data_IF_347204908474
#
_entry.id   IF_347204908474
#
_cell.length_a   1.000
_cell.length_b   1.000
_cell.length_c   1.000
_cell.angle_alpha   90.00
_cell.angle_beta   90.00
_cell.angle_gamma   90.00
#
_symmetry.space_group_name_H-M   'P 1'
#
loop_
_entity.id
_entity.type
_entity.pdbx_description
1 polymer ?
#
# COMPACT_ATOMS: atom_id res chain seq x y z
N UNK A 1 1.47 2.66 40.46
CA UNK A 1 1.04 3.90 39.16
C UNK A 1 1.93 4.13 38.03
N UNK A 2 3.55 4.20 38.75
CA UNK A 2 4.40 3.98 37.02
C UNK A 2 4.33 3.21 35.83
N UNK A 3 3.64 2.24 36.00
CA UNK A 3 3.76 1.04 34.87
C UNK A 3 2.08 1.36 34.47
N UNK A 4 1.34 1.52 34.61
CA UNK A 4 0.16 1.90 34.24
C UNK A 4 0.44 3.59 32.99
N UNK A 5 0.96 3.89 33.87
CA UNK A 5 1.67 5.54 33.15
C UNK A 5 2.34 5.31 31.65
N UNK A 6 3.35 4.25 31.81
CA UNK A 6 4.16 4.21 31.16
C UNK A 6 3.21 3.50 29.53
N UNK A 7 2.80 2.00 30.07
CA UNK A 7 2.30 1.46 28.98
C UNK A 7 0.74 2.50 28.36
N UNK A 8 0.19 3.24 29.10
CA UNK A 8 -0.65 4.29 28.38
C UNK A 8 0.26 4.96 27.88
N UNK A 9 1.23 5.75 27.92
CA UNK A 9 2.22 6.49 27.16
C UNK A 9 2.73 5.88 25.92
N UNK A 10 2.93 4.53 25.89
CA UNK A 10 3.14 3.67 24.55
C UNK A 10 1.94 3.43 23.66
N UNK A 11 1.07 3.38 24.82
CA UNK A 11 -0.39 2.90 24.22
C UNK A 11 -0.79 4.09 22.64
N UNK A 12 -0.75 5.01 23.77
CA UNK A 12 -1.31 6.10 22.76
C UNK A 12 -0.26 7.14 21.99
N UNK A 13 0.75 6.58 22.48
CA UNK A 13 2.01 6.92 21.72
C UNK A 13 2.28 6.63 20.28
N UNK A 14 1.86 5.33 20.25
CA UNK A 14 1.91 4.12 19.26
C UNK A 14 0.80 4.84 18.15
N UNK A 15 -0.29 4.60 19.12
CA UNK A 15 -2.07 5.13 18.18
C UNK A 15 -1.58 6.55 17.51
N UNK A 16 -1.11 7.97 18.60
CA UNK A 16 -0.70 9.11 17.70
C UNK A 16 0.22 9.07 16.59
N UNK A 17 0.71 8.38 16.35
CA UNK A 17 2.08 8.16 15.55
C UNK A 17 1.51 8.05 14.57
N UNK A 18 1.18 6.58 14.25
CA UNK A 18 0.07 5.90 13.31
C UNK A 18 -0.84 6.89 12.25
N UNK A 19 -1.54 7.54 13.50
CA UNK A 19 -2.55 8.28 12.72
C UNK A 19 -1.68 9.45 12.16
N UNK A 20 -1.33 9.99 12.75
CA UNK A 20 -0.22 11.26 12.13
C UNK A 20 0.50 11.73 10.90
N UNK A 21 0.80 10.18 10.71
CA UNK A 21 1.69 9.64 9.86
C UNK A 21 0.79 9.75 8.31
N UNK A 22 -0.77 9.21 8.73
CA UNK A 22 -1.36 8.78 7.54
C UNK A 22 -1.86 9.94 7.29
N UNK A 23 -2.05 10.76 8.15
CA UNK A 23 -2.71 12.44 8.40
C UNK A 23 -1.45 13.70 7.01
N UNK A 24 -0.65 13.72 7.46
CA UNK A 24 0.42 13.68 7.00
C UNK A 24 0.36 13.38 5.26
N UNK A 25 0.27 11.89 5.30
CA UNK A 25 -0.12 11.20 3.72
C UNK A 25 -0.91 11.98 3.36
N UNK A 26 -2.14 12.05 3.44
CA UNK A 26 -3.29 12.05 2.99
C UNK A 26 -3.49 13.52 2.32
N UNK A 27 -3.01 14.07 3.38
CA UNK A 27 -2.60 16.00 3.61
C UNK A 27 -1.39 16.37 2.43
N UNK A 28 -0.38 15.27 1.99
CA UNK A 28 0.51 15.78 0.64
C UNK A 28 0.58 15.33 0.11
N UNK A 29 -0.30 14.22 -0.46
CA UNK A 29 -0.32 13.80 -1.59
C UNK A 29 -1.58 13.49 -2.51
N UNK A 30 -3.01 14.40 -1.69
CA UNK A 30 -4.13 14.26 -2.02
C UNK A 30 -4.67 12.86 -2.47
N UNK A 31 -5.98 13.38 -2.70
CA UNK A 31 -7.30 11.94 -3.01
C UNK A 31 -6.76 11.97 -4.70
N UNK A 32 -5.97 11.10 -4.59
CA UNK A 32 -5.71 10.47 -6.48
C UNK A 32 -7.26 10.22 -7.18
N UNK A 33 -7.70 11.10 -7.74
CA UNK A 33 -8.36 10.86 -8.73
C UNK A 33 -8.30 9.70 -9.60
N UNK A 34 -9.19 8.43 -9.72
CA UNK A 34 -9.08 7.32 -10.11
C UNK A 34 -9.05 7.81 -11.81
N UNK A 35 -8.41 7.05 -13.01
CA UNK A 35 -8.20 7.48 -14.08
C UNK A 35 -9.42 6.93 -14.79
N UNK A 36 -9.79 6.14 -14.08
CA UNK A 36 -11.09 5.19 -14.50
C UNK A 36 -12.31 5.33 -13.46
N UNK A 37 -13.23 5.74 -14.29
CA UNK A 37 -14.35 6.46 -13.49
C UNK A 37 -15.80 5.08 -13.29
N UNK A 38 -16.44 5.07 -12.66
CA UNK A 38 -17.05 3.68 -11.71
C UNK A 38 -18.15 2.94 -12.94
N UNK A 39 -17.86 1.62 -13.26
CA UNK A 39 -18.38 0.83 -14.64
C UNK A 39 -18.98 -0.54 -13.28
N UNK A 40 -19.49 -1.06 -12.92
CA UNK A 40 -19.86 -2.22 -12.09
C UNK A 40 -19.92 -3.19 -13.39
N UNK A 41 -19.56 -4.66 -12.74
CA UNK A 41 -19.53 -5.79 -13.15
C UNK A 41 -19.13 -6.55 -14.42
N UNK A 42 -18.31 -7.13 -14.74
CA UNK A 42 -18.66 -8.93 -14.93
C UNK A 42 -17.39 -9.51 -15.52
N UNK A 43 -17.25 -11.18 -14.54
CA UNK A 43 -16.40 -12.25 -15.30
C UNK A 43 -16.41 -12.80 -16.09
N UNK A 44 -15.92 -12.77 -17.66
CA UNK A 44 -16.10 -14.02 -18.63
C UNK A 44 -14.65 -13.45 -19.19
N UNK A 45 -13.83 -12.54 -19.67
CA UNK A 45 -12.93 -12.03 -20.40
C UNK A 45 -11.92 -11.51 -20.10
N UNK A 46 -11.50 -12.13 -18.80
CA UNK A 46 -10.31 -11.97 -17.67
C UNK A 46 -9.27 -12.56 -18.23
N UNK A 47 -8.95 -13.77 -18.90
CA UNK A 47 -8.15 -14.70 -19.54
C UNK A 47 -6.94 -14.37 -20.69
N UNK A 48 -7.78 -13.38 -21.23
CA UNK A 48 -7.24 -12.87 -22.55
C UNK A 48 -6.26 -11.48 -22.24
N UNK A 49 -6.78 -10.58 -21.70
CA UNK A 49 -6.34 -9.28 -21.16
C UNK A 49 -4.92 -9.83 -20.40
N UNK A 50 -4.92 -10.72 -19.77
CA UNK A 50 -3.86 -10.64 -18.72
C UNK A 50 -2.47 -11.13 -19.20
N UNK A 51 -2.68 -11.62 -20.82
CA UNK A 51 -1.22 -11.67 -20.90
C UNK A 51 -0.83 -10.77 -22.04
N UNK A 52 -1.51 -8.97 -22.06
CA UNK A 52 -0.94 -8.01 -22.80
C UNK A 52 0.41 -7.48 -22.04
N UNK A 53 1.46 -6.92 -22.25
CA UNK A 53 2.64 -7.27 -21.88
C UNK A 53 3.28 -5.55 -21.01
N UNK A 54 2.64 -4.17 -21.75
CA UNK A 54 2.71 -3.03 -21.10
C UNK A 54 1.39 -2.50 -20.51
N UNK A 55 1.30 -1.71 -19.17
CA UNK A 55 0.20 -1.13 -18.80
C UNK A 55 -0.12 0.36 -19.81
N UNK A 56 0.54 0.75 -20.91
CA UNK A 56 0.82 1.62 -22.26
C UNK A 56 -0.16 0.82 -23.26
N UNK A 57 -0.15 -0.22 -23.63
CA UNK A 57 -0.86 -0.95 -24.71
C UNK A 57 -2.42 -0.91 -23.92
N UNK A 58 -2.83 -1.72 -22.90
CA UNK A 58 -3.81 -1.87 -22.30
C UNK A 58 -4.80 0.31 -22.22
N UNK A 59 -3.99 0.76 -22.11
CA UNK A 59 -4.36 2.19 -21.59
C UNK A 59 -5.25 2.57 -23.30
N UNK A 60 -3.97 2.40 -24.41
CA UNK A 60 -4.17 2.21 -26.05
C UNK A 60 -5.49 1.88 -26.11
N UNK A 61 -5.53 0.30 -25.86
CA UNK A 61 -6.44 -0.38 -26.15
C UNK A 61 -7.87 0.12 -25.49
N UNK A 62 -7.89 0.60 -24.22
CA UNK A 62 -8.97 1.27 -23.28
C UNK A 62 -9.37 2.49 -24.12
N UNK A 63 -8.71 3.66 -24.57
CA UNK A 63 -9.08 4.43 -24.81
C UNK A 63 -9.48 4.48 -26.45
N UNK A 64 -9.34 2.87 -27.31
CA UNK A 64 -9.74 2.90 -28.76
C UNK A 64 -11.09 2.26 -28.33
N UNK A 65 -11.17 1.57 -26.94
CA UNK A 65 -12.59 0.91 -27.34
C UNK A 65 -13.61 2.08 -26.41
N UNK A 66 -13.29 2.64 -25.74
CA UNK A 66 -13.98 4.05 -25.43
C UNK A 66 -14.23 5.01 -26.28
N UNK A 67 -13.83 5.31 -27.03
CA UNK A 67 -13.76 6.00 -28.59
C UNK A 67 -14.93 5.23 -29.47
N UNK A 68 -14.81 3.99 -29.31
CA UNK A 68 -15.88 3.50 -30.70
C UNK A 68 -17.01 3.79 -29.73
N UNK A 69 -16.99 3.14 -28.45
CA UNK A 69 -18.52 3.10 -27.95
C UNK A 69 -19.22 4.22 -28.18
N UNK A 70 -18.14 5.42 -27.69
CA UNK A 70 -18.80 7.18 -27.81
C UNK A 70 -18.96 7.66 -29.69
N UNK A 71 -18.23 7.05 -30.37
CA UNK A 71 -18.84 6.83 -31.63
C UNK A 71 -20.10 6.52 -31.76
N UNK A 72 -20.28 4.87 -31.68
CA UNK A 72 -21.45 4.21 -31.81
C UNK A 72 -22.71 4.97 -30.65
N UNK A 73 -22.33 5.35 -29.87
CA UNK A 73 -23.07 6.82 -28.79
C UNK A 73 -23.75 7.90 -29.29
N UNK A 74 -22.69 8.55 -30.66
CA UNK A 74 -22.94 9.89 -31.48
C UNK A 74 -23.80 9.30 -32.44
N UNK A 75 -23.59 8.18 -33.43
CA UNK A 75 -24.51 7.77 -34.68
C UNK A 75 -26.07 7.03 -34.66
N UNK A 76 -26.12 6.43 -33.48
CA UNK A 76 -27.38 5.63 -33.11
C UNK A 76 -28.65 6.94 -32.37
N UNK A 77 -29.57 6.96 -32.70
CA UNK A 77 -30.28 6.81 -32.13
C UNK A 77 -30.82 7.15 -30.51
N UNK A 78 -31.61 8.14 -29.65
CA UNK A 78 -31.39 8.20 -28.00
C UNK A 78 -32.41 6.74 -27.81
N UNK A 79 -31.74 5.42 -28.06
CA UNK A 79 -31.98 4.10 -27.69
C UNK A 79 -31.53 3.99 -25.93
N UNK A 80 -32.25 3.53 -25.45
CA UNK A 80 -31.96 3.37 -23.66
C UNK A 80 -30.59 2.43 -24.06
N UNK A 81 -30.14 2.65 -23.00
CA UNK A 81 -28.40 2.23 -22.77
C UNK A 81 -28.56 1.03 -23.00
N UNK A 82 -29.56 0.54 -22.02
CA UNK A 82 -29.45 -0.77 -21.79
C UNK A 82 -29.42 -1.57 -23.36
N UNK A 83 -30.60 -0.96 -24.42
CA UNK A 83 -30.53 -2.00 -25.23
C UNK A 83 -28.95 -1.91 -26.48
N UNK A 84 -28.50 -0.72 -26.24
CA UNK A 84 -26.89 -0.36 -27.18
C UNK A 84 -26.59 -1.19 -26.10
N UNK A 85 -26.04 -1.46 -25.16
CA UNK A 85 -24.94 -2.43 -24.37
C UNK A 85 -25.75 -3.78 -24.83
N UNK A 86 -26.47 -4.27 -25.11
CA UNK A 86 -27.12 -5.73 -25.38
C UNK A 86 -26.58 -5.92 -26.82
N UNK A 87 -27.01 -5.04 -28.00
CA UNK A 87 -26.54 -5.02 -29.09
C UNK A 87 -24.94 -5.00 -29.21
N UNK A 88 -23.82 -4.50 -28.07
CA UNK A 88 -22.67 -4.72 -28.36
C UNK A 88 -22.06 -5.11 -27.16
N UNK A 89 -22.88 -6.38 -26.72
CA UNK A 89 -22.27 -6.59 -25.16
C UNK A 89 -20.92 -7.00 -25.29
N UNK A 90 -20.22 -7.64 -26.53
CA UNK A 90 -19.01 -8.43 -26.56
C UNK A 90 -18.02 -6.70 -26.51
N UNK A 91 -18.15 -6.09 -26.76
CA UNK A 91 -17.35 -4.37 -27.09
C UNK A 91 -17.70 -3.90 -25.31
N UNK A 92 -18.90 -3.76 -25.05
CA UNK A 92 -19.00 -3.36 -23.46
C UNK A 92 -18.40 -4.07 -22.40
N UNK A 93 -18.47 -5.60 -22.92
CA UNK A 93 -17.74 -6.63 -22.20
C UNK A 93 -15.98 -6.33 -21.80
N UNK A 94 -15.23 -6.11 -23.06
CA UNK A 94 -14.10 -5.82 -23.52
C UNK A 94 -13.49 -4.48 -22.65
N UNK A 95 -14.63 -3.51 -23.05
CA UNK A 95 -14.06 -2.70 -22.18
C UNK A 95 -13.94 -2.18 -20.36
N UNK A 96 -14.92 -3.10 -20.13
CA UNK A 96 -15.11 -3.33 -18.96
C UNK A 96 -14.06 -3.87 -17.77
N UNK A 97 -13.66 -5.28 -18.81
CA UNK A 97 -12.68 -6.20 -18.70
C UNK A 97 -11.37 -5.55 -18.57
N UNK A 98 -10.93 -4.58 -19.41
CA UNK A 98 -10.18 -3.46 -19.83
C UNK A 98 -9.81 -2.47 -18.51
N UNK A 99 -10.65 -2.23 -18.21
CA UNK A 99 -11.15 -1.01 -16.78
C UNK A 99 -10.89 -1.82 -15.52
N UNK A 100 -11.47 -2.61 -15.56
CA UNK A 100 -11.23 -3.88 -14.35
C UNK A 100 -9.69 -3.93 -13.76
N UNK A 101 -8.66 -4.36 -14.87
CA UNK A 101 -7.32 -4.66 -14.93
C UNK A 101 -6.36 -3.47 -15.05
N UNK A 102 -7.03 -2.21 -15.70
CA UNK A 102 -6.11 -0.94 -15.38
C UNK A 102 -6.36 -0.46 -14.17
N UNK A 103 -7.09 -0.84 -13.57
CA UNK A 103 -7.64 -0.53 -11.75
C UNK A 103 -7.28 -1.32 -10.99
N UNK A 104 -7.09 -2.10 -11.75
CA UNK A 104 -6.32 -2.98 -10.51
C UNK A 104 -4.94 -3.25 -10.64
N UNK A 105 -3.93 -3.02 -11.75
CA UNK A 105 -3.03 -2.93 -11.97
C UNK A 105 -2.60 -0.86 -11.20
N UNK A 106 -3.08 -0.10 -11.13
CA UNK A 106 -3.46 1.32 -10.60
C UNK A 106 -3.61 1.16 -9.31
N UNK A 107 -4.26 0.02 -8.39
CA UNK A 107 -4.33 -0.17 -7.25
C UNK A 107 -3.41 -0.75 -6.24
N UNK A 108 -2.54 -1.83 -7.59
CA UNK A 108 -1.15 -2.38 -7.06
C UNK A 108 -0.12 -1.33 -7.03
N UNK A 109 0.05 -0.52 -7.90
CA UNK A 109 1.04 0.89 -7.94
C UNK A 109 1.13 1.98 -6.83
N UNK A 110 -0.82 2.30 -6.68
CA UNK A 110 -0.86 3.01 -5.23
C UNK A 110 -0.35 2.20 -4.35
N UNK A 111 -0.51 0.90 -3.84
CA UNK A 111 -0.39 0.20 -2.66
C UNK A 111 1.37 0.16 -2.54
N UNK A 112 1.95 -0.23 -3.65
CA UNK A 112 3.79 -0.62 -3.77
C UNK A 112 3.82 1.06 -3.74
N UNK A 113 3.76 1.96 -3.97
CA UNK A 113 3.64 3.73 -3.43
C UNK A 113 3.78 3.65 -2.13
N UNK A 114 2.60 3.83 -1.22
CA UNK A 114 2.27 3.70 -0.16
C UNK A 114 3.08 2.54 1.28
N UNK A 115 2.72 1.66 0.42
CA UNK A 115 4.27 0.57 1.30
C UNK A 115 5.60 1.70 1.36
N UNK A 116 6.06 2.42 -0.01
CA UNK A 116 7.13 2.63 0.41
C UNK A 116 7.42 3.64 1.21
N UNK A 117 6.35 4.89 1.45
CA UNK A 117 6.11 5.95 1.71
C UNK A 117 6.08 5.58 3.37
N UNK A 118 5.11 4.74 3.91
CA UNK A 118 4.87 4.26 4.90
C UNK A 118 6.03 3.49 6.09
N UNK A 119 6.53 2.37 4.79
CA UNK A 119 7.85 1.76 5.04
C UNK A 119 9.24 2.43 5.81
N UNK A 120 9.54 3.60 4.78
CA UNK A 120 10.38 5.09 5.00
C UNK A 120 9.69 5.58 6.79
N UNK A 121 8.40 5.70 6.99
CA UNK A 121 8.27 6.80 7.78
C UNK A 121 8.42 6.00 8.89
N UNK A 122 8.23 4.49 9.14
CA UNK A 122 8.53 3.48 10.08
C UNK A 122 9.99 3.55 10.40
N UNK A 123 10.91 2.86 9.38
CA UNK A 123 12.30 3.36 9.67
C UNK A 123 12.64 4.68 10.31
N UNK A 124 12.06 6.04 9.92
CA UNK A 124 12.45 7.40 10.80
C UNK A 124 12.05 7.23 12.27
N UNK A 125 11.12 6.78 12.33
CA UNK A 125 10.19 6.31 13.68
C UNK A 125 11.60 5.68 14.45
N UNK A 126 11.83 4.26 13.55
CA UNK A 126 13.07 3.64 14.63
C UNK A 126 14.33 4.35 14.41
N UNK A 127 14.44 5.06 13.60
CA UNK A 127 16.11 5.64 14.15
C UNK A 127 16.28 6.71 14.73
N UNK A 128 14.77 7.72 15.03
CA UNK A 128 15.20 8.93 15.89
C UNK A 128 14.73 8.19 17.33
N UNK A 129 13.98 7.37 17.33
CA UNK A 129 13.50 6.70 18.28
C UNK A 129 14.70 6.01 19.03
N UNK A 130 15.69 5.35 18.59
CA UNK A 130 16.85 4.60 18.71
C UNK A 130 17.59 5.64 19.06
N UNK A 131 18.43 6.65 18.31
CA UNK A 131 18.65 7.78 18.84
C UNK A 131 18.40 8.72 20.66
N UNK A 132 17.34 9.11 20.99
CA UNK A 132 16.16 9.13 22.06
C UNK A 132 17.25 7.65 22.83
N UNK A 133 16.61 6.39 22.83
CA UNK A 133 16.70 5.16 23.13
C UNK A 133 18.50 5.89 24.24
N UNK A 134 19.61 5.84 22.93
CA UNK A 134 20.42 6.07 23.07
C UNK A 134 21.13 7.11 24.21
N UNK A 135 20.16 8.11 23.77
CA UNK A 135 20.54 9.10 24.90
C UNK A 135 20.26 9.26 25.83
N UNK A 136 19.19 8.17 26.72
CA UNK A 136 19.02 7.60 27.98
C UNK A 136 16.96 8.18 27.85
N UNK A 137 16.59 8.84 27.06
CA UNK A 137 15.21 8.64 26.97
C UNK A 137 14.50 7.63 26.62
N UNK A 138 14.92 6.03 27.84
CA UNK A 138 14.49 5.43 27.22
C UNK A 138 13.51 5.08 26.92
N UNK A 139 12.04 5.72 27.73
CA UNK A 139 10.74 5.78 27.46
C UNK A 139 10.29 6.24 25.74
N UNK A 140 10.37 7.30 26.09
CA UNK A 140 10.67 8.30 24.58
C UNK A 140 11.15 7.27 23.34
N UNK A 141 12.31 6.90 23.46
CA UNK A 141 12.67 6.28 22.44
C UNK A 141 11.56 5.18 22.49
N UNK A 142 11.48 3.92 23.28
CA UNK A 142 10.71 3.04 22.93
C UNK A 142 9.07 3.15 22.58
N UNK A 143 8.85 4.43 22.71
CA UNK A 143 7.27 4.99 22.35
C UNK A 143 7.40 5.08 20.63
N UNK A 144 8.87 5.69 20.32
CA UNK A 144 8.75 5.99 18.56
C UNK A 144 9.10 4.81 18.09
N UNK A 145 10.33 3.63 18.42
CA UNK A 145 10.79 2.48 17.91
C UNK A 145 9.23 1.20 17.62
N UNK A 146 8.46 1.17 18.98
CA UNK A 146 7.31 0.45 18.52
C UNK A 146 6.18 0.74 17.81
N UNK A 147 5.92 1.73 17.29
CA UNK A 147 5.24 2.03 15.81
C UNK A 147 6.34 2.35 14.92
N UNK A 148 7.13 2.29 14.95
CA UNK A 148 8.08 2.32 13.48
C UNK A 148 7.71 0.98 13.11
N UNK A 149 8.00 -0.14 14.26
CA UNK A 149 7.97 -1.72 13.78
C UNK A 149 6.38 -2.11 13.62
N UNK A 150 5.32 -1.38 14.32
CA UNK A 150 3.96 -1.80 13.63
C UNK A 150 3.59 -1.19 12.41
N UNK A 151 4.14 -0.35 11.99
CA UNK A 151 3.76 0.27 10.54
C UNK A 151 4.92 -0.88 9.65
N UNK A 152 6.27 -1.14 9.87
CA UNK A 152 6.75 -1.65 9.10
C UNK A 152 5.98 -3.47 9.02
N UNK A 153 5.53 -3.83 10.35
CA UNK A 153 4.83 -5.15 10.09
C UNK A 153 3.49 -4.97 9.32
N UNK A 154 2.71 -4.01 9.85
CA UNK A 154 1.56 -3.62 9.04
C UNK A 154 1.31 -3.81 7.15
N UNK A 155 2.48 -3.26 6.71
CA UNK A 155 2.94 -2.46 5.55
C UNK A 155 3.22 -4.42 4.82
N UNK A 156 4.08 -5.28 5.60
CA UNK A 156 4.81 -6.50 5.06
C UNK A 156 3.63 -7.72 5.33
N UNK A 157 2.50 -7.55 5.17
CA UNK A 157 1.23 -8.31 5.47
C UNK A 157 0.81 -8.36 4.00
N UNK A 158 0.53 -9.78 3.99
CA UNK A 158 0.13 -10.37 2.74
C UNK A 158 -1.23 -9.56 2.27
N UNK A 159 -1.43 -9.77 0.95
CA UNK A 159 -2.61 -8.91 0.75
C UNK A 159 -3.15 -10.01 -0.73
N UNK A 160 -3.96 -10.50 0.26
CA UNK A 160 -4.71 -11.97 -0.58
C UNK A 160 -5.97 -11.04 -1.65
N UNK A 161 -5.20 -10.39 -2.99
CA UNK A 161 -5.86 -9.88 -3.71
C UNK A 161 -6.03 -11.29 -4.88
N UNK A 162 -7.73 -11.79 -4.97
CA UNK A 162 -8.24 -12.22 -5.99
C UNK A 162 -8.24 -11.99 -7.03
N UNK A 163 -7.05 -12.65 -8.21
CA UNK A 163 -6.59 -12.31 -9.71
C UNK A 163 -6.60 -11.37 -10.48
N UNK A 164 -6.15 -10.85 -11.74
CA UNK A 164 -6.35 -9.70 -12.38
C UNK A 164 -4.92 -8.83 -12.38
N UNK A 165 -3.26 -9.29 -11.86
CA UNK A 165 -2.25 -8.32 -12.08
C UNK A 165 -1.01 -9.43 -12.30
N UNK A 166 -0.97 -10.18 -12.18
CA UNK A 166 0.03 -11.17 -11.71
C UNK A 166 1.58 -10.62 -11.30
N UNK A 167 1.82 -9.84 -12.79
CA UNK A 167 3.14 -9.66 -12.78
C UNK A 167 3.46 -8.15 -11.53
N UNK A 168 2.64 -7.31 -11.39
CA UNK A 168 2.69 -6.15 -10.40
C UNK A 168 2.21 -6.59 -9.27
N UNK A 169 1.38 -7.87 -9.31
CA UNK A 169 1.37 -8.69 -7.80
C UNK A 169 2.59 -9.55 -7.02
N UNK A 170 3.45 -10.08 -8.27
CA UNK A 170 4.52 -10.57 -7.88
C UNK A 170 5.78 -9.29 -7.32
N UNK A 171 6.00 -8.43 -7.67
CA UNK A 171 6.78 -7.51 -7.94
C UNK A 171 6.15 -6.75 -5.96
N UNK A 172 4.74 -6.46 -5.94
CA UNK A 172 4.13 -6.50 -4.83
C UNK A 172 5.14 -7.09 -3.81
N UNK A 173 4.88 -8.61 -3.78
CA UNK A 173 4.94 -9.46 -2.83
C UNK A 173 6.76 -9.53 -2.94
N UNK A 174 7.39 -9.19 -4.20
CA UNK A 174 9.36 -9.42 -3.65
C UNK A 174 9.37 -7.97 -2.58
N UNK A 175 9.00 -6.57 -2.79
CA UNK A 175 8.98 -5.92 -2.03
C UNK A 175 8.37 -6.15 -0.29
N UNK A 176 7.31 -6.76 -0.54
CA UNK A 176 7.28 -7.33 1.52
C UNK A 176 7.83 -7.95 1.66
N UNK A 177 8.23 -9.27 1.13
CA UNK A 177 9.77 -10.36 1.46
C UNK A 177 10.95 -9.20 1.70
N UNK A 178 11.16 -8.36 1.02
CA UNK A 178 12.35 -7.69 1.06
C UNK A 178 11.99 -6.72 2.65
N UNK A 179 10.85 -6.09 2.57
CA UNK A 179 10.49 -4.92 3.64
C UNK A 179 10.53 -6.05 5.27
N UNK A 180 9.56 -7.72 4.81
CA UNK A 180 10.03 -8.14 6.15
C UNK A 180 11.86 -8.71 6.73
N UNK A 181 12.47 -8.66 5.95
CA UNK A 181 13.89 -9.05 5.77
C UNK A 181 14.56 -7.68 6.49
N UNK A 182 14.25 -6.81 6.28
CA UNK A 182 14.52 -5.22 6.77
C UNK A 182 14.39 -5.14 8.15
N UNK A 183 13.22 -5.79 8.51
CA UNK A 183 12.42 -5.47 9.87
C UNK A 183 12.84 -6.81 10.81
N UNK A 184 13.59 -8.02 10.31
CA UNK A 184 14.00 -8.64 11.20
C UNK A 184 15.79 -8.30 11.35
N UNK A 185 15.63 -7.79 10.37
CA UNK A 185 17.51 -7.40 10.68
C UNK A 185 17.71 -6.24 11.16
N UNK A 186 16.60 -5.50 11.61
CA UNK A 186 16.83 -4.32 12.57
C UNK A 186 16.31 -4.48 13.73
N UNK A 187 15.46 -5.28 13.76
CA UNK A 187 15.34 -6.08 15.14
C UNK A 187 16.05 -6.39 16.16
N UNK A 188 17.10 -7.71 15.12
CA UNK A 188 18.08 -8.16 16.06
C UNK A 188 19.76 -7.12 16.10
N UNK A 189 19.73 -6.61 15.19
CA UNK A 189 20.80 -5.37 15.44
C UNK A 189 19.91 -4.33 16.86
N UNK A 190 18.64 -3.70 16.93
CA UNK A 190 18.53 -3.14 17.96
C UNK A 190 18.86 -3.72 19.27
N UNK A 191 18.21 -5.59 19.28
CA UNK A 191 18.04 -6.27 20.32
C UNK A 191 19.84 -6.60 20.60
N UNK A 192 20.64 -6.85 19.70
CA UNK A 192 21.89 -6.66 20.04
C UNK A 192 22.78 -5.89 20.61
N UNK A 193 22.50 -4.38 19.88
CA UNK A 193 23.05 -2.83 20.92
C UNK A 193 22.42 -2.51 22.50
N UNK A 194 21.27 -3.09 22.36
CA UNK A 194 20.37 -3.09 23.71
C UNK A 194 20.71 -4.03 24.37
N UNK A 195 21.12 -5.42 24.42
CA UNK A 195 22.54 -6.14 25.37
C UNK A 195 23.44 -5.66 25.47
N UNK A 196 24.03 -4.54 24.69
CA UNK A 196 25.92 -4.96 24.83
C UNK A 196 25.62 -3.37 25.63
N UNK A 197 24.78 -2.60 25.84
CA UNK A 197 24.63 -1.30 26.90
C UNK A 197 24.18 -2.00 28.06
N UNK A 198 23.62 -3.03 28.01
CA UNK A 198 23.11 -3.77 29.61
C UNK A 198 24.37 -4.01 30.19
N UNK A 199 25.02 -4.63 29.01
CA UNK A 199 26.25 -5.60 30.19
C UNK A 199 27.26 -4.57 30.30
N UNK A 200 27.52 -3.21 29.97
CA UNK A 200 27.97 -2.12 30.04
C UNK A 200 27.84 -1.27 31.66
N UNK A 201 25.90 -1.06 31.58
CA UNK A 201 25.51 -0.53 32.89
C UNK A 201 26.06 -1.44 33.76
N UNK A 202 25.60 -2.60 33.76
CA UNK A 202 26.51 -3.62 34.74
C UNK A 202 27.68 -3.45 35.18
N UNK A 203 28.84 -3.88 34.11
CA UNK A 203 30.36 -3.23 34.61
C UNK A 203 30.38 -1.93 35.24
N UNK A 204 29.70 -1.85 34.77
CA UNK A 204 30.07 0.16 35.37
C UNK A 204 29.71 0.35 37.43
N UNK A 205 28.58 -0.76 37.36
CA UNK A 205 27.86 -0.71 39.23
C UNK A 205 28.88 -1.80 39.76
N UNK A 206 29.26 -2.43 39.54
CA UNK A 206 30.15 -3.93 39.74
C UNK A 206 31.42 -3.39 40.39
#
# INVERSE_FOLDING_TARGET
>A
MKALQVTFLLIFGCLLSTQAIRHVHVYSIGIEESIVEPGTAFYAVQEQVRMEESTEELLAEYEATSAKIEEIRKSDPPEDQFTMRQRHMDLFARHDALASELRQRENVTREIRDIWIFSVAGLILIGVGSVLYMRGIEWAGMSLILPGFVELSWWSAPSFTLGGAVREYDILLMNKIILTIVSFVLLYALWFFAQRRRKRQQAARA
#
